data_IF_466497089294
#
_entry.id   IF_466497089294
#
_cell.length_a   1.000
_cell.length_b   1.000
_cell.length_c   1.000
_cell.angle_alpha   90.00
_cell.angle_beta   90.00
_cell.angle_gamma   90.00
#
_symmetry.space_group_name_H-M   'P 1'
#
loop_
_entity.id
_entity.type
_entity.pdbx_description
1 polymer ?
#
# COMPACT_ATOMS: atom_id res chain seq x y z
N UNK A 1 -9.66 -10.60 46.76
CA UNK A 1 -9.11 -8.87 46.84
C UNK A 1 -9.89 -8.31 45.83
N UNK A 2 -10.78 -6.79 46.81
CA UNK A 2 -11.60 -5.95 45.74
C UNK A 2 -10.80 -4.78 45.11
N UNK A 3 -11.48 -4.36 44.05
CA UNK A 3 -10.37 -3.32 44.30
C UNK A 3 -11.24 -2.12 44.83
N UNK A 4 -10.01 -1.41 45.23
CA UNK A 4 -10.42 -0.17 46.41
C UNK A 4 -11.26 0.65 45.56
N UNK A 5 -12.42 1.24 46.74
CA UNK A 5 -13.72 1.62 45.95
C UNK A 5 -13.37 3.79 45.61
N UNK A 6 -12.16 3.85 46.93
CA UNK A 6 -11.46 5.18 45.44
C UNK A 6 -10.85 4.64 44.51
N UNK A 7 -10.44 3.73 43.81
CA UNK A 7 -9.66 3.80 42.58
C UNK A 7 -11.07 3.63 41.73
N UNK A 8 -12.27 3.13 41.80
CA UNK A 8 -13.17 3.04 41.03
C UNK A 8 -14.26 4.58 41.01
N UNK A 9 -14.16 5.16 41.98
CA UNK A 9 -15.16 6.63 42.37
C UNK A 9 -14.46 7.74 41.35
N UNK A 10 -12.58 7.75 41.64
CA UNK A 10 -11.73 8.69 40.80
C UNK A 10 -12.40 8.40 39.03
N UNK A 11 -13.15 7.54 38.86
CA UNK A 11 -13.26 7.75 37.41
C UNK A 11 -14.43 8.33 37.22
N UNK A 12 -13.88 9.24 35.59
CA UNK A 12 -14.91 10.40 34.93
C UNK A 12 -16.11 9.39 34.57
N UNK A 13 -17.18 9.62 35.33
CA UNK A 13 -18.76 9.42 35.32
C UNK A 13 -19.09 9.52 33.54
N UNK A 14 -19.57 8.37 32.88
CA UNK A 14 -20.08 8.18 31.46
C UNK A 14 -21.86 9.39 31.61
N UNK A 15 -21.59 10.22 31.22
CA UNK A 15 -22.60 11.08 31.04
C UNK A 15 -24.02 10.56 30.48
N UNK A 16 -23.86 10.11 29.04
CA UNK A 16 -23.83 9.76 28.23
C UNK A 16 -24.10 7.77 28.11
N UNK A 17 -24.40 7.04 28.82
CA UNK A 17 -24.31 5.62 28.35
C UNK A 17 -24.66 4.92 27.04
N UNK A 18 -25.64 5.45 26.37
CA UNK A 18 -26.02 4.86 25.38
C UNK A 18 -25.05 5.54 24.10
N UNK A 19 -24.71 6.94 24.17
CA UNK A 19 -23.78 7.07 23.01
C UNK A 19 -22.62 6.45 23.44
N UNK A 20 -21.96 6.16 24.72
CA UNK A 20 -20.90 5.64 24.65
C UNK A 20 -20.69 4.01 24.51
N UNK A 21 -21.96 3.45 24.71
CA UNK A 21 -22.53 1.90 24.08
C UNK A 21 -22.32 1.82 22.55
N UNK A 22 -22.86 2.96 22.01
CA UNK A 22 -22.94 3.06 20.52
C UNK A 22 -21.58 2.94 19.58
N UNK A 23 -20.87 4.13 20.65
CA UNK A 23 -19.02 3.99 19.94
C UNK A 23 -18.30 2.65 20.12
N UNK A 24 -18.78 1.94 21.25
CA UNK A 24 -18.00 1.26 21.65
C UNK A 24 -18.31 -0.34 20.71
N UNK A 25 -19.86 -0.27 19.98
CA UNK A 25 -20.22 -1.43 18.86
C UNK A 25 -19.63 -1.06 17.95
N UNK A 26 -19.31 0.73 17.21
CA UNK A 26 -18.45 0.88 16.10
C UNK A 26 -17.49 0.75 16.11
N UNK A 27 -16.46 0.58 17.26
CA UNK A 27 -15.46 0.14 17.57
C UNK A 27 -15.35 -1.43 17.32
N UNK A 28 -15.96 -1.92 18.09
CA UNK A 28 -15.86 -3.81 17.64
C UNK A 28 -16.33 -3.83 16.18
N UNK A 29 -16.88 -3.26 15.77
CA UNK A 29 -17.60 -3.46 14.16
C UNK A 29 -15.92 -3.20 13.31
N UNK A 30 -15.43 -2.47 13.60
CA UNK A 30 -13.72 -2.01 12.60
C UNK A 30 -12.96 -2.86 13.14
N UNK A 31 -12.69 -3.97 14.70
CA UNK A 31 -12.27 -4.84 14.90
C UNK A 31 -12.37 -5.98 14.28
N UNK A 32 -13.85 -6.62 14.00
CA UNK A 32 -14.17 -7.63 13.32
C UNK A 32 -13.50 -7.37 11.49
N UNK A 33 -14.10 -6.35 11.26
CA UNK A 33 -13.49 -6.11 9.73
C UNK A 33 -11.46 -6.59 10.01
N UNK A 34 -10.80 -6.07 10.86
CA UNK A 34 -9.63 -6.28 10.80
C UNK A 34 -9.15 -7.79 10.77
N UNK A 35 -9.85 -8.08 12.15
CA UNK A 35 -9.55 -9.41 12.04
C UNK A 35 -9.81 -10.59 10.98
N UNK A 36 -11.13 -10.60 10.11
CA UNK A 36 -11.65 -11.01 9.40
C UNK A 36 -10.66 -11.52 8.15
N UNK A 37 -9.74 -10.84 7.75
CA UNK A 37 -9.14 -10.40 6.74
C UNK A 37 -8.27 -11.82 5.95
N UNK A 38 -8.76 -11.78 4.60
CA UNK A 38 -7.94 -13.15 3.95
C UNK A 38 -6.68 -13.22 3.98
N UNK A 39 -5.88 -12.26 3.66
CA UNK A 39 -4.73 -11.97 3.00
C UNK A 39 -3.99 -11.05 4.14
N UNK A 40 -3.49 -11.21 4.94
CA UNK A 40 -2.52 -10.18 6.30
C UNK A 40 -1.87 -9.49 5.12
N UNK A 41 -1.09 -9.68 4.29
CA UNK A 41 0.08 -9.01 3.27
C UNK A 41 -0.31 -7.43 2.57
N UNK A 42 -2.14 -7.29 2.55
CA UNK A 42 -2.21 -6.19 1.21
C UNK A 42 -3.01 -5.33 2.28
N UNK A 43 -2.98 -4.35 2.85
CA UNK A 43 -3.84 -3.54 3.25
C UNK A 43 -4.80 -3.11 2.66
N UNK A 44 -6.06 -3.51 2.75
CA UNK A 44 -7.76 -3.65 2.28
C UNK A 44 -8.17 -2.18 2.61
N UNK A 45 -7.65 -0.84 2.07
CA UNK A 45 -8.03 0.56 2.19
C UNK A 45 -9.16 0.83 1.88
N UNK A 46 -9.62 0.24 0.45
CA UNK A 46 -11.35 0.59 0.21
C UNK A 46 -11.88 -0.01 0.76
N UNK A 47 -12.38 -1.41 1.43
CA UNK A 47 -12.81 -1.74 2.70
C UNK A 47 -13.29 -0.70 3.49
N UNK A 48 -11.95 -0.74 4.45
CA UNK A 48 -11.98 0.69 5.70
C UNK A 48 -12.32 1.70 5.13
N UNK A 49 -12.25 2.37 4.08
CA UNK A 49 -13.02 3.53 4.21
C UNK A 49 -14.35 3.51 3.58
N UNK A 50 -15.41 2.09 3.32
CA UNK A 50 -16.28 1.75 3.30
C UNK A 50 -17.35 1.87 4.72
N UNK A 51 -16.35 1.25 5.27
CA UNK A 51 -16.57 0.36 6.61
C UNK A 51 -17.19 2.10 7.70
N UNK A 52 -16.11 3.30 7.76
CA UNK A 52 -16.14 4.19 7.84
C UNK A 52 -16.77 5.03 7.59
N UNK A 53 -17.28 5.01 6.09
CA UNK A 53 -18.36 6.04 5.50
C UNK A 53 -19.37 5.42 6.13
N UNK A 54 -20.01 4.20 6.62
CA UNK A 54 -21.33 3.89 7.02
C UNK A 54 -21.65 4.29 8.70
N UNK A 55 -20.38 4.45 9.48
CA UNK A 55 -20.26 4.28 11.05
C UNK A 55 -20.17 5.82 10.79
N UNK A 56 -19.51 6.45 10.14
CA UNK A 56 -19.38 7.90 10.48
C UNK A 56 -20.50 8.91 9.86
N UNK A 57 -21.54 7.99 8.90
CA UNK A 57 -22.23 8.86 8.15
C UNK A 57 -21.73 10.10 6.92
N UNK A 58 -20.59 9.70 6.92
CA UNK A 58 -19.78 10.93 6.23
C UNK A 58 -19.05 9.81 5.57
N UNK A 59 -18.60 11.14 4.39
CA UNK A 59 -17.24 10.71 3.17
C UNK A 59 -16.00 10.68 3.52
N UNK A 60 -15.39 9.81 3.11
CA UNK A 60 -14.28 8.73 3.64
C UNK A 60 -12.86 9.28 2.65
N UNK A 61 -11.90 9.63 3.03
CA UNK A 61 -10.75 9.82 2.09
C UNK A 61 -9.66 9.54 2.71
N UNK A 62 -8.95 8.20 2.34
CA UNK A 62 -7.28 8.17 3.29
C UNK A 62 -6.41 8.61 1.76
N UNK A 63 -5.44 9.47 2.03
CA UNK A 63 -4.37 9.76 1.27
C UNK A 63 -2.84 9.07 1.92
N UNK A 64 -2.24 9.19 0.98
CA UNK A 64 -0.81 8.96 1.51
C UNK A 64 -0.23 10.40 1.93
N UNK A 65 1.10 10.46 2.38
CA UNK A 65 1.87 11.80 2.46
C UNK A 65 2.34 12.69 0.85
N UNK A 66 2.66 12.22 -0.12
CA UNK A 66 2.18 12.40 -1.31
C UNK A 66 1.05 12.83 -2.33
N UNK A 67 -0.12 12.45 -1.76
CA UNK A 67 -1.29 13.11 -2.01
C UNK A 67 -1.97 12.14 -2.91
N UNK A 68 -1.58 10.48 -2.99
CA UNK A 68 -1.73 9.39 -3.50
C UNK A 68 -2.99 9.11 -2.73
N UNK A 69 -4.21 8.07 -3.46
CA UNK A 69 -5.85 8.15 -3.05
C UNK A 69 -5.98 6.49 -2.60
N UNK A 70 -5.23 6.27 -1.82
CA UNK A 70 -5.04 4.74 -0.72
C UNK A 70 -6.86 4.11 -0.97
N UNK A 71 -7.70 4.93 -0.75
CA UNK A 71 -9.23 4.49 -0.34
C UNK A 71 -9.98 5.64 0.25
N UNK A 72 -11.40 5.65 -0.81
CA UNK A 72 -12.17 6.30 0.03
C UNK A 72 -13.75 5.57 -0.81
N UNK A 73 -14.88 6.23 0.13
CA UNK A 73 -15.89 5.90 0.03
C UNK A 73 -17.17 7.22 0.30
N UNK A 74 -18.43 6.98 -0.72
CA UNK A 74 -19.26 8.49 -0.18
C UNK A 74 -20.50 7.82 0.18
N UNK A 75 -21.02 8.66 0.59
CA UNK A 75 -22.83 8.75 1.11
C UNK A 75 -23.51 8.66 0.10
N UNK A 76 -24.67 7.57 -0.24
CA UNK A 76 -24.88 6.95 -1.84
C UNK A 76 -25.61 8.39 -2.44
N UNK A 77 -25.50 9.55 -1.72
CA UNK A 77 -26.23 11.08 -2.34
C UNK A 77 -25.31 11.86 -2.59
N UNK A 78 -23.93 11.56 -2.59
CA UNK A 78 -22.68 12.59 -2.82
C UNK A 78 -22.60 12.58 -4.22
N UNK A 79 -22.24 13.74 -5.24
CA UNK A 79 -21.97 13.96 -6.48
C UNK A 79 -20.90 15.22 -6.30
N UNK A 80 -19.96 15.71 -6.63
CA UNK A 80 -19.01 16.00 -6.76
C UNK A 80 -17.83 15.72 -7.92
N UNK A 81 -18.00 16.65 -9.48
CA UNK A 81 -17.54 16.19 -10.21
C UNK A 81 -15.89 16.47 -10.65
N UNK A 82 -14.91 17.63 -9.98
CA UNK A 82 -14.29 18.16 -9.04
C UNK A 82 -13.79 16.42 -8.43
N UNK A 83 -14.22 16.39 -7.63
CA UNK A 83 -13.64 14.90 -6.69
C UNK A 83 -13.93 13.42 -7.32
N UNK A 84 -14.85 13.38 -8.60
CA UNK A 84 -15.14 12.28 -9.50
C UNK A 84 -13.78 12.11 -10.12
N UNK A 85 -12.93 13.53 -11.08
CA UNK A 85 -12.05 13.64 -11.85
C UNK A 85 -10.41 13.68 -10.69
N UNK A 86 -10.48 13.78 -9.48
CA UNK A 86 -9.73 13.26 -8.88
C UNK A 86 -9.17 12.04 -8.36
N UNK A 87 -10.63 11.60 -7.91
CA UNK A 87 -10.69 9.91 -7.47
C UNK A 87 -10.13 9.05 -8.76
N UNK A 88 -10.27 9.04 -9.82
CA UNK A 88 -10.05 8.62 -11.10
C UNK A 88 -8.71 8.89 -11.56
N UNK A 89 -7.76 10.08 -11.37
CA UNK A 89 -6.57 9.94 -11.31
C UNK A 89 -5.94 9.41 -10.18
N UNK A 90 -6.56 9.52 -8.98
CA UNK A 90 -6.33 8.66 -7.76
C UNK A 90 -5.45 9.50 -7.05
N UNK A 91 -5.13 10.83 -7.13
CA UNK A 91 -4.30 11.66 -6.56
C UNK A 91 -4.49 13.01 -6.19
N UNK A 92 -4.72 13.22 -5.05
CA UNK A 92 -5.18 14.76 -4.42
C UNK A 92 -3.99 15.79 -5.07
N UNK A 93 -4.65 17.04 -5.51
CA UNK A 93 -3.74 18.06 -5.77
C UNK A 93 -2.73 18.77 -4.99
N UNK A 94 -1.27 18.81 -5.05
CA UNK A 94 0.03 19.02 -4.66
C UNK A 94 -0.39 20.54 -3.31
N UNK A 95 -0.51 21.53 -3.63
CA UNK A 95 -1.52 22.38 -3.15
C UNK A 95 -2.13 22.25 -1.73
N UNK A 96 -2.74 21.24 -1.79
CA UNK A 96 -3.77 20.38 -0.96
C UNK A 96 -3.08 19.33 -0.28
N UNK A 97 -2.50 18.88 -1.05
CA UNK A 97 -1.94 17.96 0.04
C UNK A 97 -0.76 18.26 0.61
N UNK A 98 0.40 19.25 0.60
CA UNK A 98 0.65 20.35 1.66
C UNK A 98 -0.23 20.87 2.23
N UNK A 99 -1.37 21.46 2.34
CA UNK A 99 -1.76 22.12 3.47
C UNK A 99 -2.34 21.18 4.59
N UNK A 100 -2.81 19.87 3.99
CA UNK A 100 -3.32 19.03 4.96
C UNK A 100 -2.04 18.18 5.51
N UNK A 101 -1.10 18.24 5.17
CA UNK A 101 0.45 17.76 5.50
C UNK A 101 0.80 18.61 6.59
N UNK A 102 0.40 20.13 7.01
CA UNK A 102 0.82 20.59 8.25
C UNK A 102 -0.45 20.67 9.35
N UNK A 103 -1.06 19.31 9.37
CA UNK A 103 -2.11 19.54 10.62
C UNK A 103 -1.03 18.21 11.04
N UNK A 104 -0.71 18.74 12.50
CA UNK A 104 -0.36 17.55 13.21
C UNK A 104 -1.11 16.78 14.77
N UNK A 105 -2.16 17.49 14.69
CA UNK A 105 -2.98 17.65 15.62
C UNK A 105 -4.57 17.26 14.34
N UNK A 106 -5.79 16.60 15.27
CA UNK A 106 -6.77 16.41 14.41
C UNK A 106 -7.36 17.75 14.39
N UNK A 107 -7.82 18.06 13.33
CA UNK A 107 -8.84 19.35 12.75
C UNK A 107 -10.14 18.93 12.73
N UNK A 108 -10.90 19.07 13.74
CA UNK A 108 -12.29 19.02 13.79
C UNK A 108 -13.32 20.11 13.06
N UNK A 109 -14.24 19.92 12.22
CA UNK A 109 -14.83 20.47 11.72
C UNK A 109 -14.50 21.71 11.06
N UNK A 110 -13.37 21.50 10.22
CA UNK A 110 -12.92 22.68 8.95
C UNK A 110 -13.53 22.87 7.99
N UNK A 111 -13.33 24.23 8.08
CA UNK A 111 -14.41 24.83 6.91
C UNK A 111 -13.59 25.53 5.65
N UNK A 112 -13.48 25.43 4.57
CA UNK A 112 -12.92 26.69 3.82
C UNK A 112 -13.76 27.85 3.67
N UNK A 113 -14.56 28.21 4.35
CA UNK A 113 -15.63 29.60 4.13
C UNK A 113 -16.31 29.39 2.59
N UNK A 114 -17.13 27.91 2.47
CA UNK A 114 -17.70 28.33 1.20
C UNK A 114 -17.12 28.14 0.07
N UNK A 115 -15.87 28.33 -0.31
CA UNK A 115 -14.61 28.09 -1.12
C UNK A 115 -14.46 26.32 -1.56
N UNK A 116 -14.04 25.98 -2.88
CA UNK A 116 -13.70 24.56 -2.97
C UNK A 116 -12.57 24.67 -2.03
N UNK A 117 -11.89 23.33 -1.73
CA UNK A 117 -11.04 23.34 -1.01
C UNK A 117 -9.74 22.32 -2.16
N UNK A 118 -10.24 22.00 -3.63
CA UNK A 118 -9.64 21.31 -4.52
C UNK A 118 -9.42 22.29 -5.52
N UNK A 119 -10.15 23.45 -5.72
CA UNK A 119 -9.86 24.75 -6.84
C UNK A 119 -10.41 26.08 -6.24
N UNK A 120 -9.79 27.04 -6.94
CA UNK A 120 -10.21 28.35 -6.96
C UNK A 120 -11.40 28.89 -7.04
N UNK A 121 -12.72 27.84 -6.57
CA UNK A 121 -13.68 28.25 -7.22
C UNK A 121 -14.96 28.04 -5.72
N UNK A 122 -16.12 29.14 -5.93
CA UNK A 122 -17.35 28.46 -4.64
C UNK A 122 -17.42 27.53 -5.06
N UNK A 123 -17.83 26.77 -3.50
CA UNK A 123 -17.94 25.13 -3.54
C UNK A 123 -19.46 25.18 -3.72
N UNK A 124 -20.43 24.13 -4.38
CA UNK A 124 -21.52 24.15 -4.49
C UNK A 124 -22.06 23.80 -3.44
N UNK A 125 -21.45 22.81 -2.51
CA UNK A 125 -21.63 22.10 -1.10
C UNK A 125 -21.30 23.18 -0.07
N UNK A 126 -21.86 24.50 0.14
CA UNK A 126 -20.78 25.20 1.36
C UNK A 126 -21.27 24.94 2.64
N UNK A 127 -21.93 24.01 3.08
CA UNK A 127 -22.35 23.87 4.19
C UNK A 127 -21.49 22.23 4.58
N UNK A 128 -20.50 22.32 4.06
CA UNK A 128 -19.15 21.40 4.35
C UNK A 128 -18.60 21.20 5.37
N UNK A 129 -18.86 20.74 6.63
CA UNK A 129 -17.70 20.26 7.63
C UNK A 129 -16.59 19.05 7.14
N UNK A 130 -15.60 19.00 7.34
CA UNK A 130 -14.12 18.51 7.23
C UNK A 130 -13.59 18.29 8.89
N UNK A 131 -13.21 16.71 8.79
CA UNK A 131 -12.63 16.45 9.71
C UNK A 131 -11.00 16.22 9.44
N UNK A 132 -9.98 16.52 9.76
CA UNK A 132 -8.50 16.04 9.33
C UNK A 132 -8.29 15.26 10.42
N UNK A 133 -7.87 14.06 9.93
CA UNK A 133 -6.67 13.16 11.52
C UNK A 133 -5.80 12.60 10.45
N UNK A 134 -4.18 13.10 11.00
CA UNK A 134 -2.97 12.58 10.89
C UNK A 134 -2.87 11.37 11.06
N UNK A 135 -2.42 10.32 9.83
CA UNK A 135 -2.12 8.82 9.88
C UNK A 135 -0.40 9.13 10.11
N UNK A 136 -0.36 8.34 11.37
CA UNK A 136 0.80 8.13 12.28
C UNK A 136 1.39 6.72 12.35
N UNK A 137 2.88 6.36 11.96
CA UNK A 137 3.30 5.19 12.43
C UNK A 137 4.44 4.64 12.61
N UNK A 138 5.45 4.59 13.56
CA UNK A 138 6.68 4.63 13.98
C UNK A 138 7.19 5.82 14.04
N UNK A 139 6.54 6.55 14.53
CA UNK A 139 7.32 7.98 14.65
C UNK A 139 7.11 8.76 13.46
N UNK A 140 6.63 8.37 12.40
CA UNK A 140 6.54 9.17 11.02
C UNK A 140 5.19 9.21 10.38
N UNK A 141 4.76 10.57 10.17
CA UNK A 141 3.36 10.61 9.13
C UNK A 141 3.39 9.85 7.74
N UNK A 142 2.49 9.13 8.22
CA UNK A 142 2.11 8.53 6.67
C UNK A 142 1.19 8.89 6.06
N UNK A 143 -0.04 9.62 6.42
CA UNK A 143 -1.00 10.07 5.43
C UNK A 143 -1.60 10.73 5.89
N UNK A 144 -3.11 11.32 5.71
CA UNK A 144 -3.44 12.00 6.13
C UNK A 144 -5.00 11.10 5.53
N UNK A 145 -6.44 10.58 7.30
CA UNK A 145 -7.66 10.20 7.01
C UNK A 145 -8.88 12.05 6.91
N UNK A 146 -9.21 11.63 5.89
CA UNK A 146 -10.61 12.88 5.71
C UNK A 146 -11.51 12.47 6.09
N UNK A 147 -12.38 13.20 6.65
CA UNK A 147 -13.67 12.96 6.70
C UNK A 147 -14.65 13.83 6.48
N UNK A 148 -15.61 13.85 5.67
CA UNK A 148 -16.69 15.12 5.20
C UNK A 148 -18.00 14.83 4.93
N UNK A 149 -18.78 15.60 5.62
CA UNK A 149 -20.17 15.66 5.94
C UNK A 149 -20.87 16.78 5.54
N UNK A 150 -22.35 16.77 5.19
CA UNK A 150 -22.93 18.07 4.83
C UNK A 150 -24.03 18.06 5.79
N UNK A 151 -24.29 19.79 6.53
CA UNK A 151 -25.54 19.99 7.06
C UNK A 151 -25.13 19.55 8.70
N UNK A 152 -24.63 18.45 8.93
CA UNK A 152 -24.25 18.54 10.40
C UNK A 152 -22.74 18.26 10.73
N UNK A 153 -22.03 18.89 12.39
CA UNK A 153 -20.82 19.05 12.34
C UNK A 153 -20.58 18.12 12.92
N UNK A 154 -19.48 17.33 12.82
CA UNK A 154 -18.81 16.68 13.87
C UNK A 154 -18.66 16.38 14.97
N UNK A 155 -18.66 15.62 16.01
CA UNK A 155 -18.87 15.91 17.12
C UNK A 155 -17.58 14.67 17.86
N UNK A 156 -17.59 14.83 19.04
CA UNK A 156 -15.84 14.19 19.45
C UNK A 156 -16.45 13.14 19.38
N UNK A 157 -17.55 11.74 19.27
CA UNK A 157 -16.93 10.75 19.08
C UNK A 157 -16.82 10.35 17.27
N UNK A 158 -17.45 10.95 16.50
CA UNK A 158 -16.51 11.10 15.41
C UNK A 158 -15.13 10.97 15.67
N UNK A 159 -14.80 12.06 16.23
CA UNK A 159 -13.41 12.70 16.31
C UNK A 159 -12.73 11.28 16.99
N UNK A 160 -12.73 10.34 18.24
CA UNK A 160 -12.59 9.37 18.50
C UNK A 160 -12.26 8.18 17.57
N UNK A 161 -13.82 8.17 17.41
CA UNK A 161 -13.33 6.96 15.97
C UNK A 161 -12.52 7.05 14.97
N UNK A 162 -12.52 8.29 14.30
CA UNK A 162 -11.38 8.73 13.09
C UNK A 162 -10.13 8.47 13.91
N UNK A 163 -9.62 8.81 14.44
CA UNK A 163 -8.40 8.81 15.61
C UNK A 163 -7.96 7.40 15.40
N UNK A 164 -8.82 6.66 16.40
CA UNK A 164 -8.73 4.70 16.71
C UNK A 164 -8.51 4.43 15.03
N UNK A 165 -9.17 5.15 14.15
CA UNK A 165 -8.93 4.38 12.87
C UNK A 165 -7.41 4.73 12.18
N UNK A 166 -7.63 5.90 12.07
CA UNK A 166 -5.69 6.45 11.36
C UNK A 166 -5.07 5.95 12.12
N UNK A 167 -4.97 5.44 13.80
CA UNK A 167 -3.96 4.49 14.17
C UNK A 167 -3.92 2.86 13.13
N UNK A 168 -5.23 2.65 13.39
CA UNK A 168 -5.08 1.22 12.88
C UNK A 168 -5.01 1.46 11.26
N UNK A 169 -5.07 2.31 10.13
CA UNK A 169 -4.65 2.06 9.38
C UNK A 169 -2.99 2.27 8.38
N UNK A 170 -2.49 3.53 10.14
CA UNK A 170 -1.20 3.96 10.30
C UNK A 170 -0.07 1.97 10.14
N UNK A 171 -0.83 1.31 11.42
CA UNK A 171 -0.37 0.20 11.75
C UNK A 171 -0.52 -1.05 10.31
N UNK A 172 -1.24 -0.48 9.52
CA UNK A 172 -2.06 -1.26 8.32
C UNK A 172 -0.67 -1.06 6.97
N UNK A 173 -0.50 0.15 6.81
CA UNK A 173 0.53 0.79 6.17
C UNK A 173 2.25 0.31 6.39
N UNK A 174 2.55 0.20 7.81
CA UNK A 174 3.26 -0.18 8.60
C UNK A 174 3.58 -2.15 8.32
N UNK A 175 2.53 -2.87 8.68
CA UNK A 175 2.70 -4.10 7.87
C UNK A 175 2.79 -4.67 6.72
N UNK A 176 2.80 -3.81 6.16
CA UNK A 176 2.69 -4.02 4.38
C UNK A 176 3.74 -3.24 4.14
N UNK A 177 4.82 -2.34 4.41
CA UNK A 177 6.23 -1.89 4.21
C UNK A 177 7.29 -3.12 5.02
N UNK A 178 6.38 -3.68 5.77
CA UNK A 178 7.66 -4.75 6.43
C UNK A 178 7.19 -6.17 5.74
N UNK A 179 6.11 -6.56 5.05
CA UNK A 179 6.14 -7.59 3.90
C UNK A 179 7.08 -7.31 3.05
N UNK A 180 6.73 -6.04 2.25
CA UNK A 180 7.49 -5.70 1.24
C UNK A 180 8.89 -5.93 1.38
N UNK A 181 9.39 -5.72 2.56
CA UNK A 181 10.72 -5.72 2.91
C UNK A 181 11.36 -6.82 2.67
N UNK A 182 10.31 -7.86 3.93
CA UNK A 182 10.77 -8.89 4.09
C UNK A 182 10.47 -10.06 2.45
N UNK A 183 9.55 -9.80 1.51
CA UNK A 183 8.99 -10.72 0.20
C UNK A 183 10.89 -10.32 -0.14
N UNK A 184 11.41 -9.21 -0.49
CA UNK A 184 12.42 -8.39 -1.14
C UNK A 184 13.37 -8.85 -0.63
N UNK A 185 13.74 -9.20 0.51
CA UNK A 185 15.09 -10.04 0.90
C UNK A 185 14.70 -11.38 1.21
N UNK A 186 13.64 -12.05 0.62
CA UNK A 186 13.83 -13.43 0.54
C UNK A 186 13.86 -13.51 -0.91
N UNK A 187 13.56 -12.76 -1.72
CA UNK A 187 14.12 -12.46 -3.22
C UNK A 187 15.60 -12.51 -3.20
N UNK A 188 15.62 -11.58 -2.84
CA UNK A 188 17.54 -11.70 -2.76
C UNK A 188 18.41 -12.64 -2.57
N UNK A 189 17.74 -13.07 -1.22
CA UNK A 189 18.28 -14.33 -1.38
C UNK A 189 18.14 -15.88 -2.06
N UNK A 190 17.21 -15.98 -2.66
CA UNK A 190 16.52 -16.77 -3.67
C UNK A 190 17.66 -16.71 -4.65
N UNK A 191 17.43 -15.30 -5.09
CA UNK A 191 18.84 -14.77 -5.99
C UNK A 191 19.95 -15.54 -6.08
N UNK A 192 20.62 -14.79 -4.40
CA UNK A 192 22.35 -15.23 -4.20
C UNK A 192 22.27 -16.55 -4.27
N UNK A 193 21.59 -17.33 -3.89
CA UNK A 193 21.30 -18.95 -3.31
C UNK A 193 21.93 -19.64 -5.07
N UNK A 194 20.64 -19.09 -6.15
CA UNK A 194 20.98 -19.86 -7.07
C UNK A 194 22.16 -19.42 -7.62
N UNK A 195 22.71 -18.01 -7.66
CA UNK A 195 23.71 -17.53 -8.12
C UNK A 195 25.16 -18.63 -7.63
N UNK A 196 25.12 -18.82 -6.45
CA UNK A 196 26.04 -19.88 -5.75
C UNK A 196 25.92 -20.94 -5.98
N UNK A 197 24.90 -21.05 -6.46
CA UNK A 197 24.79 -22.88 -6.79
C UNK A 197 25.33 -22.81 -8.29
N UNK A 198 25.64 -21.90 -9.47
CA UNK A 198 26.36 -21.72 -10.67
C UNK A 198 28.18 -21.90 -10.33
N UNK A 199 28.74 -22.70 -11.19
CA UNK A 199 29.98 -22.28 -11.25
C UNK A 199 30.80 -20.84 -12.24
N UNK A 200 31.76 -20.82 -12.23
CA UNK A 200 32.27 -19.50 -12.69
C UNK A 200 32.19 -19.84 -14.43
N UNK A 201 32.05 -20.66 -15.12
CA UNK A 201 31.83 -20.42 -16.51
C UNK A 201 30.28 -20.81 -16.91
N UNK A 202 29.64 -20.92 -15.69
CA UNK A 202 27.95 -21.09 -15.82
C UNK A 202 27.56 -19.32 -15.60
N UNK A 203 27.94 -18.76 -14.46
CA UNK A 203 27.99 -16.95 -14.40
C UNK A 203 28.25 -16.60 -15.74
N UNK A 204 29.18 -16.94 -15.92
CA UNK A 204 29.97 -16.43 -17.44
C UNK A 204 28.37 -16.28 -18.63
N UNK A 205 28.29 -17.41 -18.40
CA UNK A 205 27.39 -18.00 -19.67
C UNK A 205 26.15 -17.19 -19.43
N UNK A 206 25.56 -17.17 -18.28
CA UNK A 206 24.21 -16.53 -17.87
C UNK A 206 24.38 -15.49 -18.31
N UNK A 207 25.55 -14.29 -18.01
CA UNK A 207 25.19 -13.23 -18.41
C UNK A 207 25.91 -12.89 -19.82
N UNK A 208 26.34 -13.80 -20.43
CA UNK A 208 26.10 -13.35 -21.72
C UNK A 208 24.69 -13.86 -22.32
N UNK A 209 23.91 -14.68 -21.94
CA UNK A 209 22.42 -14.94 -22.64
C UNK A 209 21.90 -13.66 -22.16
N UNK A 210 21.70 -13.47 -21.13
CA UNK A 210 21.03 -11.98 -20.67
C UNK A 210 20.77 -10.90 -21.60
N UNK A 211 22.34 -10.71 -21.69
CA UNK A 211 22.73 -9.54 -22.57
C UNK A 211 22.36 -9.82 -23.93
N UNK A 212 22.52 -11.20 -24.44
CA UNK A 212 21.85 -11.71 -25.41
C UNK A 212 20.24 -11.24 -25.87
N UNK A 213 19.51 -11.34 -24.58
CA UNK A 213 17.92 -10.75 -25.04
C UNK A 213 17.70 -10.07 -24.77
N UNK A 214 18.77 -8.29 -24.44
CA UNK A 214 18.52 -7.14 -24.61
C UNK A 214 16.96 -7.28 -23.70
N UNK A 215 16.66 -7.62 -22.98
CA UNK A 215 14.91 -7.64 -21.88
C UNK A 215 14.82 -8.61 -20.74
N UNK A 216 13.60 -8.68 -20.44
CA UNK A 216 13.63 -9.56 -19.41
C UNK A 216 12.83 -11.36 -19.85
N UNK A 217 12.49 -10.97 -21.39
CA UNK A 217 12.11 -12.61 -22.10
C UNK A 217 12.91 -12.20 -23.41
N UNK A 218 12.80 -13.54 -23.87
CA UNK A 218 13.16 -13.47 -25.67
C UNK A 218 13.71 -14.96 -25.51
N UNK A 219 14.11 -15.18 -26.88
CA UNK A 219 14.40 -16.70 -27.14
C UNK A 219 16.13 -16.40 -27.54
N UNK A 220 16.65 -17.63 -26.73
CA UNK A 220 18.36 -17.50 -26.78
C UNK A 220 18.60 -19.18 -27.30
N UNK A 221 19.77 -19.35 -27.93
CA UNK A 221 20.26 -20.06 -29.30
C UNK A 221 21.64 -20.51 -28.57
N UNK A 222 22.12 -21.72 -27.45
CA UNK A 222 22.72 -22.48 -26.31
C UNK A 222 24.20 -22.50 -27.47
N UNK A 223 23.54 -22.77 -28.73
CA UNK A 223 24.99 -23.62 -29.56
C UNK A 223 25.94 -21.57 -29.64
N UNK A 224 25.03 -20.98 -30.09
CA UNK A 224 25.64 -19.66 -30.38
C UNK A 224 26.40 -18.77 -29.04
N UNK A 225 25.30 -19.05 -28.35
CA UNK A 225 26.21 -18.92 -26.96
C UNK A 225 27.20 -19.31 -26.12
N UNK A 226 27.38 -20.46 -26.39
CA UNK A 226 28.24 -21.74 -26.40
C UNK A 226 30.10 -21.14 -27.19
N UNK A 227 29.55 -21.20 -28.18
CA UNK A 227 30.78 -20.11 -29.35
C UNK A 227 31.42 -19.25 -28.75
N UNK A 228 30.46 -18.14 -28.35
CA UNK A 228 31.15 -17.00 -28.05
C UNK A 228 31.65 -17.12 -26.55
N UNK A 229 31.54 -18.02 -25.84
CA UNK A 229 31.78 -17.74 -24.43
C UNK A 229 33.05 -18.74 -24.13
N UNK A 230 33.29 -19.70 -25.10
CA UNK A 230 34.29 -20.42 -25.16
C UNK A 230 33.72 -21.80 -24.17
N UNK A 231 32.74 -22.27 -24.30
CA UNK A 231 32.07 -23.64 -23.18
C UNK A 231 30.71 -24.47 -24.17
N UNK A 232 31.26 -25.62 -23.60
CA UNK A 232 30.00 -26.79 -24.26
C UNK A 232 29.15 -25.98 -24.16
N UNK A 233 28.12 -26.42 -24.44
CA UNK A 233 26.69 -26.54 -24.65
C UNK A 233 25.95 -27.01 -23.76
N UNK A 234 26.17 -28.06 -22.58
CA UNK A 234 25.96 -28.78 -21.36
C UNK A 234 26.14 -27.81 -20.61
N UNK A 235 26.97 -27.22 -20.35
CA UNK A 235 27.52 -25.50 -19.22
C UNK A 235 26.25 -24.78 -19.26
N UNK A 236 25.41 -24.14 -20.84
CA UNK A 236 24.50 -23.31 -20.52
C UNK A 236 23.19 -24.08 -20.24
N UNK A 237 23.15 -25.16 -20.98
CA UNK A 237 21.55 -26.25 -20.57
C UNK A 237 21.56 -26.64 -18.96
N UNK A 238 22.98 -26.97 -18.36
CA UNK A 238 22.71 -27.11 -16.70
C UNK A 238 22.68 -25.60 -16.30
N UNK A 239 23.46 -24.32 -16.38
CA UNK A 239 22.98 -23.35 -15.80
C UNK A 239 21.28 -22.76 -15.66
N UNK A 240 20.85 -22.95 -17.04
CA UNK A 240 18.96 -22.60 -17.26
C UNK A 240 18.37 -23.82 -16.41
N UNK A 241 19.10 -25.06 -16.17
CA UNK A 241 18.25 -26.04 -15.56
C UNK A 241 18.08 -25.48 -13.73
N UNK A 242 19.42 -24.65 -13.27
CA UNK A 242 19.78 -24.56 -12.06
C UNK A 242 18.79 -23.46 -11.25
N UNK A 243 19.00 -22.41 -12.79
CA UNK A 243 18.04 -21.25 -12.76
C UNK A 243 16.39 -20.98 -12.64
N UNK A 244 15.92 -22.04 -13.67
CA UNK A 244 14.50 -23.06 -13.66
C UNK A 244 14.63 -23.48 -12.36
N UNK A 245 14.95 -24.06 -11.50
CA UNK A 245 14.52 -25.00 -10.54
C UNK A 245 15.09 -23.94 -9.02
N UNK A 246 15.43 -22.95 -9.27
CA UNK A 246 15.31 -21.72 -8.15
C UNK A 246 14.68 -20.66 -8.36
N UNK A 247 13.11 -21.02 -9.67
CA UNK A 247 12.25 -20.15 -10.01
C UNK A 247 12.70 -18.69 -10.29
N UNK A 248 14.30 -18.53 -10.54
CA UNK A 248 14.36 -17.21 -11.50
C UNK A 248 13.71 -16.94 -12.72
N UNK A 249 13.88 -18.00 -13.42
CA UNK A 249 13.56 -17.74 -15.01
C UNK A 249 12.75 -18.92 -15.15
N UNK A 250 11.60 -18.74 -16.69
CA UNK A 250 11.04 -19.88 -16.78
C UNK A 250 11.35 -20.13 -18.23
N UNK A 251 11.58 -21.41 -18.35
CA UNK A 251 11.82 -21.78 -19.78
C UNK A 251 11.27 -22.78 -20.49
N UNK A 252 11.01 -22.42 -21.95
CA UNK A 252 10.14 -23.33 -22.93
C UNK A 252 11.14 -23.46 -24.26
N UNK A 253 11.59 -24.85 -24.59
CA UNK A 253 12.29 -25.20 -25.36
C UNK A 253 11.36 -24.86 -27.03
N UNK A 254 11.72 -24.44 -28.22
CA UNK A 254 11.35 -24.08 -28.99
C UNK A 254 12.36 -25.16 -30.48
N UNK A 255 13.18 -26.15 -30.16
CA UNK A 255 13.62 -27.00 -30.47
C UNK A 255 14.58 -26.70 -31.65
N UNK A 256 14.71 -26.35 -32.93
CA UNK A 256 15.98 -26.11 -33.33
C UNK A 256 16.03 -24.86 -33.31
N UNK A 257 15.30 -23.72 -33.14
CA UNK A 257 14.73 -22.43 -32.96
C UNK A 257 15.44 -21.79 -31.87
N UNK A 258 15.67 -22.63 -30.68
CA UNK A 258 16.31 -22.02 -29.30
C UNK A 258 14.99 -22.50 -28.25
N UNK A 259 15.66 -21.89 -27.35
CA UNK A 259 14.90 -21.63 -25.79
C UNK A 259 13.97 -20.29 -25.71
N UNK A 260 13.23 -20.52 -25.31
CA UNK A 260 12.41 -19.25 -25.04
C UNK A 260 12.40 -19.26 -23.46
N UNK A 261 13.07 -17.77 -22.71
CA UNK A 261 13.18 -17.51 -21.70
C UNK A 261 12.58 -16.18 -21.11
N UNK A 262 11.81 -16.57 -19.83
CA UNK A 262 11.71 -15.14 -19.62
C UNK A 262 11.95 -15.13 -17.97
N UNK A 263 12.64 -14.42 -17.29
CA UNK A 263 13.45 -13.80 -16.18
C UNK A 263 11.76 -13.67 -15.21
N UNK A 264 11.60 -13.93 -14.33
CA UNK A 264 10.85 -13.61 -12.99
C UNK A 264 11.54 -12.95 -12.13
N UNK A 265 12.30 -12.92 -11.92
CA UNK A 265 13.01 -11.76 -10.80
C UNK A 265 13.88 -10.89 -11.34
N UNK A 266 13.51 -9.15 -11.24
CA UNK A 266 14.30 -7.93 -11.76
C UNK A 266 15.34 -7.83 -10.75
N UNK A 267 15.37 -8.57 -9.55
CA UNK A 267 16.43 -8.33 -8.81
C UNK A 267 17.94 -9.58 -8.91
N UNK A 268 17.62 -10.31 -10.23
CA UNK A 268 18.58 -11.24 -10.71
C UNK A 268 18.90 -10.21 -12.01
N UNK A 269 18.63 -10.00 -12.00
CA UNK A 269 19.41 -8.57 -13.63
C UNK A 269 19.85 -7.96 -12.93
N UNK A 270 19.96 -7.19 -11.88
CA UNK A 270 20.11 -6.54 -11.22
C UNK A 270 21.96 -6.89 -10.74
N UNK A 271 21.68 -8.08 -10.05
CA UNK A 271 22.81 -8.92 -9.14
C UNK A 271 23.69 -9.48 -10.78
N UNK A 272 23.47 -9.57 -11.65
CA UNK A 272 23.97 -9.85 -13.03
C UNK A 272 24.80 -8.64 -13.59
N UNK A 273 24.61 -7.38 -12.91
CA UNK A 273 25.06 -6.07 -13.51
C UNK A 273 24.06 -5.99 -15.24
N UNK A 274 23.30 -6.24 -15.24
CA UNK A 274 23.11 -6.00 -16.85
C UNK A 274 21.63 -4.96 -16.75
N UNK A 275 21.08 -4.35 -15.32
CA UNK A 275 20.68 -3.44 -15.37
C UNK A 275 21.53 -2.40 -14.75
N UNK A 276 22.32 -1.46 -14.99
CA UNK A 276 22.49 -0.23 -14.33
C UNK A 276 21.40 0.90 -13.63
N UNK A 277 21.62 1.05 -12.39
CA UNK A 277 21.04 2.43 -12.35
C UNK A 277 20.95 3.34 -12.91
#
# INVERSE_FOLDING_TARGET
MNTPKELIESRARIADPSAMQDLLEKTRAVNRVLQSRRDPGTPDYQRLARLLCELSAANVYMIDREGGILGYSWVSEYNCPIMSDLLEKGTMPEGYTEKVNQYHESELNHTDHGLCAYSDEPCTYSNKHVVYVPIHGAGERLGTLILARFGHPFDNRDLVLGEYLATVVGLEILHSRAKSIEDRARERLIVQMAMRALSYSEVESVRHMIRELGGSEGIVVASRVADRVGVTRSVIVNALRKLESAGIIESRSLGMKGTFIKVLSPLFLEDLGVIGH
#
